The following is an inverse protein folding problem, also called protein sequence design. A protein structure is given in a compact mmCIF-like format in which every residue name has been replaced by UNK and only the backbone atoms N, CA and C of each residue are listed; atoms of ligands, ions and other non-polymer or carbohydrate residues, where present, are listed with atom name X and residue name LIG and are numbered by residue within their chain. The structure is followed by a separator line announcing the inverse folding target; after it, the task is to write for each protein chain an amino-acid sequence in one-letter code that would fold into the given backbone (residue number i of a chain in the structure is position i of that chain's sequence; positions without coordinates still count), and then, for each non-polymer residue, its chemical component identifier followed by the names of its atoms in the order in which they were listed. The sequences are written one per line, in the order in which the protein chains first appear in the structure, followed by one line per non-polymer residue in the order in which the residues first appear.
data_IF_602827107047
#
_entry.id   IF_602827107047
#
_cell.length_a   1.000
_cell.length_b   1.000
_cell.length_c   1.000
_cell.angle_alpha   90.00
_cell.angle_beta   90.00
_cell.angle_gamma   90.00
#
_symmetry.space_group_name_H-M   'P 1'
#
loop_
_entity.id
_entity.type
_entity.pdbx_description
1 polymer ?
#
# COMPACT_ATOMS: atom_id res chain seq x y z
N UNK A 1 -6.22 -1.89 -16.47
CA UNK A 1 -5.84 -0.35 -15.90
C UNK A 1 -6.26 -0.34 -14.14
N UNK A 2 -5.39 -0.40 -13.17
CA UNK A 2 -5.42 -0.56 -11.99
C UNK A 2 -5.37 0.61 -11.52
N UNK A 3 -6.00 1.05 -10.77
CA UNK A 3 -6.15 2.37 -9.96
C UNK A 3 -6.26 2.63 -8.92
N UNK A 4 -5.64 3.58 -7.89
CA UNK A 4 -5.78 3.99 -6.99
C UNK A 4 -5.89 5.59 -6.01
N UNK A 5 -7.49 6.05 -5.97
CA UNK A 5 -7.40 6.93 -5.60
C UNK A 5 -7.50 7.67 -3.64
N UNK A 6 -6.28 7.94 -3.51
CA UNK A 6 -6.63 8.53 -1.97
C UNK A 6 -6.27 7.04 -1.03
N UNK A 7 -5.64 5.89 -1.23
CA UNK A 7 -5.97 4.69 -1.03
C UNK A 7 -4.76 5.18 0.63
N UNK A 8 -5.66 4.66 1.92
CA UNK A 8 -4.97 4.18 3.14
C UNK A 8 -4.97 2.99 3.14
N UNK A 9 -3.54 2.19 3.72
CA UNK A 9 -3.50 0.70 3.99
C UNK A 9 -3.12 0.52 5.54
N UNK A 10 -3.46 -0.52 6.33
CA UNK A 10 -2.70 -0.84 7.28
C UNK A 10 -3.44 -1.96 7.99
N UNK A 11 -2.73 -2.56 9.12
CA UNK A 11 -3.77 -3.61 9.97
C UNK A 11 -3.86 -3.21 10.91
N UNK A 12 -4.58 -4.80 11.55
CA UNK A 12 -5.56 -4.59 13.28
C UNK A 12 -3.97 -5.22 13.91
N UNK A 13 -3.94 -4.19 15.00
CA UNK A 13 -3.22 -4.91 16.06
C UNK A 13 -3.52 -5.74 16.92
N UNK A 14 -3.09 -6.76 17.61
CA UNK A 14 -3.46 -7.41 18.68
C UNK A 14 -3.80 -7.46 19.24
N UNK A 15 -4.38 -6.12 19.97
CA UNK A 15 -5.09 -5.47 21.00
C UNK A 15 -6.28 -4.55 20.20
N UNK A 16 -6.81 -4.86 19.21
CA UNK A 16 -7.65 -5.18 18.49
C UNK A 16 -8.01 -3.21 17.53
N UNK A 17 -6.32 -2.57 17.96
CA UNK A 17 -5.87 -0.70 17.74
C UNK A 17 -5.91 -0.85 15.81
N UNK A 18 -6.32 -0.06 15.34
CA UNK A 18 -6.15 -0.19 13.72
C UNK A 18 -4.97 0.63 13.58
N UNK A 19 -3.53 0.41 13.02
CA UNK A 19 -2.40 0.67 12.60
C UNK A 19 -2.44 1.20 10.99
N UNK A 20 -2.81 2.57 10.90
CA UNK A 20 -2.38 2.75 9.49
C UNK A 20 -0.73 2.98 9.37
N UNK A 21 -0.31 2.55 8.09
CA UNK A 21 0.90 2.03 7.52
C UNK A 21 1.59 3.38 6.56
N UNK A 22 0.46 3.54 5.80
CA UNK A 22 0.61 4.76 5.05
C UNK A 22 -0.97 5.61 4.20
N UNK A 23 -1.00 6.53 4.08
CA UNK A 23 -1.99 7.39 3.44
C UNK A 23 -1.82 8.15 2.13
N UNK A 24 -2.93 8.28 1.11
CA UNK A 24 -3.01 9.33 0.43
C UNK A 24 -2.50 8.42 -0.68
N UNK A 25 -2.23 7.03 -1.05
CA UNK A 25 -1.51 6.40 -2.12
C UNK A 25 -2.14 6.36 -3.11
N UNK A 26 -1.65 7.21 -3.80
CA UNK A 26 -2.51 7.54 -5.75
C UNK A 26 -1.46 6.67 -6.67
N UNK A 27 -1.75 5.70 -7.17
CA UNK A 27 -0.75 5.18 -8.22
C UNK A 27 -1.95 4.55 -9.42
N UNK A 28 -0.96 4.21 -10.45
CA UNK A 28 -1.67 3.88 -12.08
C UNK A 28 -1.11 3.16 -12.75
N UNK A 29 -1.63 1.77 -12.51
CA UNK A 29 -0.87 0.55 -13.42
C UNK A 29 -1.66 0.62 -14.94
N UNK A 30 -0.71 -0.05 -16.16
CA UNK A 30 -1.24 0.02 -17.50
C UNK A 30 -0.82 -2.11 -17.21
N UNK A 31 -1.90 -2.08 -18.08
CA UNK A 31 -1.30 -3.54 -18.79
C UNK A 31 -0.40 -3.82 -19.24
N UNK A 32 0.26 -4.91 -18.72
CA UNK A 32 1.26 -5.27 -19.86
C UNK A 32 3.10 -4.42 -18.82
N UNK A 33 2.41 -3.95 -18.00
CA UNK A 33 3.65 -3.02 -17.48
C UNK A 33 4.69 -4.26 -15.93
N UNK A 34 6.25 -4.18 -16.36
CA UNK A 34 6.29 -3.86 -14.66
C UNK A 34 6.97 -2.93 -14.00
N UNK A 35 6.46 -3.02 -13.15
CA UNK A 35 6.59 -2.52 -12.21
C UNK A 35 6.97 -2.73 -10.66
N UNK A 36 8.13 -2.16 -9.72
CA UNK A 36 8.77 -2.35 -9.33
C UNK A 36 8.23 -1.44 -7.56
N UNK A 37 8.18 -2.39 -6.74
CA UNK A 37 8.02 -1.28 -5.21
C UNK A 37 9.03 -1.23 -4.68
N UNK A 38 9.76 -0.14 -4.34
CA UNK A 38 10.93 0.05 -3.54
C UNK A 38 10.92 0.52 -2.42
N UNK A 39 11.90 0.33 -1.65
CA UNK A 39 11.68 1.36 -0.28
C UNK A 39 12.42 0.53 1.19
N UNK A 40 12.79 1.17 2.34
CA UNK A 40 13.12 0.82 3.76
C UNK A 40 12.31 -0.44 4.15
N UNK A 41 12.90 -0.89 4.98
CA UNK A 41 11.72 -2.18 5.52
C UNK A 41 10.94 -1.47 6.75
N UNK A 42 10.00 -1.98 6.86
CA UNK A 42 8.71 -1.22 7.31
C UNK A 42 7.85 0.34 6.33
N UNK A 43 8.37 0.19 5.39
CA UNK A 43 7.42 1.38 4.90
C UNK A 43 6.21 1.02 4.23
N UNK A 44 5.92 -0.04 4.09
CA UNK A 44 4.49 -0.82 3.74
C UNK A 44 4.44 -1.32 2.63
N UNK A 45 5.56 -2.03 2.21
CA UNK A 45 5.39 -2.58 0.93
C UNK A 45 4.59 -4.01 1.20
N UNK A 46 4.93 -4.52 1.82
CA UNK A 46 4.02 -5.68 1.93
C UNK A 46 2.65 -5.38 2.54
N UNK A 47 2.04 -4.69 2.69
CA UNK A 47 1.07 -3.92 3.63
C UNK A 47 0.35 -3.55 2.07
N UNK A 48 0.87 -2.75 1.24
CA UNK A 48 0.41 -2.15 -0.14
C UNK A 48 0.17 -3.98 -0.92
N UNK A 49 0.50 -4.90 -1.03
CA UNK A 49 0.52 -5.74 -1.81
C UNK A 49 -0.77 -7.14 -1.15
N UNK A 50 -1.37 -6.55 0.09
CA UNK A 50 -1.90 -7.49 0.85
C UNK A 50 -3.85 -6.62 0.05
#
# INVERSE_FOLDING_TARGET
MLETHSLTIGYQSRRGQARVVAQNINVALQPGELVCLIGPNGAGKSTLMR
#
